data_IF_950808390801
#
_entry.id   IF_950808390801
#
_cell.length_a   1.000
_cell.length_b   1.000
_cell.length_c   1.000
_cell.angle_alpha   90.00
_cell.angle_beta   90.00
_cell.angle_gamma   90.00
#
_symmetry.space_group_name_H-M   'P 1'
#
loop_
_entity.id
_entity.type
_entity.pdbx_description
1 polymer ?
#
# COMPACT_ATOMS: atom_id res chain seq x y z
N UNK A 1 23.11 2.81 3.89
CA UNK A 1 21.93 2.02 3.31
C UNK A 1 21.37 2.66 2.26
N UNK A 2 20.78 2.73 0.80
CA UNK A 2 20.23 3.73 -0.21
C UNK A 2 18.99 4.35 0.41
N UNK A 3 19.00 5.78 0.98
CA UNK A 3 17.74 6.28 1.09
C UNK A 3 16.43 6.33 0.47
N UNK A 4 16.37 5.65 -0.26
CA UNK A 4 15.21 5.49 -1.22
C UNK A 4 14.62 4.05 -0.47
N UNK A 5 15.46 3.25 -0.51
CA UNK A 5 15.13 1.65 0.14
C UNK A 5 14.85 1.89 1.60
N UNK A 6 15.28 2.70 2.32
CA UNK A 6 14.67 2.91 3.40
C UNK A 6 13.82 3.61 4.06
N UNK A 7 13.52 4.63 2.70
CA UNK A 7 11.72 4.93 2.67
C UNK A 7 10.79 4.04 2.62
N UNK A 8 11.23 3.03 1.51
CA UNK A 8 10.66 2.05 1.10
C UNK A 8 10.18 1.03 2.33
N UNK A 9 11.14 0.59 3.20
CA UNK A 9 10.90 -0.21 4.01
C UNK A 9 10.16 0.12 5.09
N UNK A 10 10.44 1.77 5.36
CA UNK A 10 9.75 2.79 6.57
C UNK A 10 8.58 2.31 6.31
N UNK A 11 8.12 2.74 4.98
CA UNK A 11 6.78 2.55 4.54
C UNK A 11 6.21 0.99 4.59
N UNK A 12 6.46 0.22 4.31
CA UNK A 12 6.36 -1.01 4.88
C UNK A 12 5.76 -1.12 6.39
N UNK A 13 6.57 -0.86 7.40
CA UNK A 13 6.70 -1.17 8.61
C UNK A 13 5.62 0.19 9.30
N UNK A 14 5.04 1.38 8.54
CA UNK A 14 4.21 1.74 8.86
C UNK A 14 2.62 1.23 8.77
N UNK A 15 2.58 0.55 7.27
CA UNK A 15 1.36 -0.11 6.92
C UNK A 15 1.50 -1.73 8.08
N UNK A 16 2.34 -1.94 8.40
CA UNK A 16 2.52 -3.15 9.36
C UNK A 16 1.65 -3.10 10.63
N UNK A 17 1.94 -2.04 10.97
CA UNK A 17 1.51 -1.21 12.39
C UNK A 17 -0.31 -0.53 12.36
N UNK A 18 -0.06 -0.28 11.00
CA UNK A 18 -1.15 -0.15 10.77
C UNK A 18 -2.39 -1.12 10.58
N UNK A 19 -2.45 -2.18 10.19
CA UNK A 19 -2.94 -3.72 9.95
C UNK A 19 -2.59 -4.09 11.22
N UNK A 20 -1.46 -4.17 11.94
CA UNK A 20 -1.61 -4.95 13.44
C UNK A 20 -2.28 -4.18 14.50
N UNK A 21 -2.46 -2.66 14.37
CA UNK A 21 -3.09 -2.39 15.11
C UNK A 21 -4.67 -2.41 15.24
N UNK A 22 -5.33 -2.63 13.62
CA UNK A 22 -6.51 -2.89 13.88
C UNK A 22 -6.97 -4.65 14.27
N UNK A 23 -6.27 -5.19 13.65
CA UNK A 23 -6.14 -6.80 14.21
C UNK A 23 -6.61 -6.71 15.68
N UNK A 24 -5.32 -5.87 16.38
CA UNK A 24 -5.60 -5.92 17.91
C UNK A 24 -7.18 -5.26 18.56
N UNK A 25 -7.37 -4.23 17.87
CA UNK A 25 -8.72 -3.53 17.68
C UNK A 25 -10.12 -4.64 17.57
N UNK A 26 -9.30 -5.32 16.93
CA UNK A 26 -10.47 -6.71 16.24
C UNK A 26 -11.18 -7.83 17.28
N UNK A 27 -9.74 -8.25 17.85
CA UNK A 27 -9.68 -8.73 18.79
C UNK A 27 -9.99 -8.04 20.58
N UNK A 28 -9.61 -6.56 20.49
CA UNK A 28 -10.53 -6.35 21.88
C UNK A 28 -12.01 -6.13 21.44
N UNK A 29 -12.45 -5.18 20.51
CA UNK A 29 -14.15 -5.54 20.25
C UNK A 29 -14.61 -6.64 20.28
N UNK A 30 -14.26 -8.16 19.61
CA UNK A 30 -14.91 -9.05 19.75
C UNK A 30 -16.30 -9.16 19.06
N UNK A 31 -16.42 -8.42 18.07
CA UNK A 31 -18.01 -7.92 17.25
C UNK A 31 -17.15 -8.19 15.69
N UNK A 32 -18.04 -9.24 15.36
CA UNK A 32 -17.46 -9.55 13.79
C UNK A 32 -17.79 -8.16 13.16
N UNK A 33 -19.37 -7.48 13.76
CA UNK A 33 -19.89 -6.12 12.67
C UNK A 33 -18.82 -4.82 12.70
N UNK A 34 -18.04 -5.05 13.59
CA UNK A 34 -17.20 -3.67 14.28
C UNK A 34 -15.77 -3.64 13.35
N UNK A 35 -15.41 -5.36 13.07
CA UNK A 35 -14.17 -5.55 12.96
C UNK A 35 -14.79 -5.49 10.88
N UNK A 36 -15.66 -5.83 10.58
CA UNK A 36 -16.04 -5.49 9.06
C UNK A 36 -15.63 -4.01 8.73
N UNK A 37 -16.23 -3.12 9.71
CA UNK A 37 -16.58 -1.86 9.56
C UNK A 37 -15.02 -1.06 9.67
N UNK A 38 -14.21 -1.49 10.20
CA UNK A 38 -12.92 -1.22 10.49
C UNK A 38 -11.89 -1.48 9.19
N UNK A 39 -12.23 -3.15 8.90
CA UNK A 39 -11.66 -3.42 7.59
C UNK A 39 -12.17 -3.01 6.33
N UNK A 40 -13.75 -2.35 6.18
CA UNK A 40 -13.85 -1.43 5.13
C UNK A 40 -12.73 -0.32 5.11
N UNK A 41 -12.55 0.41 6.27
CA UNK A 41 -11.79 1.94 6.31
C UNK A 41 -10.41 1.38 5.81
N UNK A 42 -10.18 0.08 6.28
CA UNK A 42 -8.56 -0.37 6.22
C UNK A 42 -8.51 -0.64 4.24
N UNK A 43 -9.40 -0.97 3.39
CA UNK A 43 -9.64 -1.52 2.17
C UNK A 43 -8.38 -0.79 1.54
N UNK A 44 -8.56 0.54 1.66
CA UNK A 44 -7.62 1.41 1.04
C UNK A 44 -7.08 2.03 1.52
N UNK A 45 -5.74 1.02 2.72
CA UNK A 45 -4.44 1.28 2.93
C UNK A 45 -3.49 0.83 2.71
N UNK A 46 -3.94 -0.94 1.83
CA UNK A 46 -3.13 -1.83 1.21
C UNK A 46 -3.04 -0.41 -0.68
N UNK A 47 -3.84 -0.81 -1.18
CA UNK A 47 -3.70 0.43 -2.42
C UNK A 47 -2.76 1.41 -2.53
N UNK A 48 -3.13 2.32 -1.50
CA UNK A 48 -2.53 3.67 -1.41
C UNK A 48 -0.83 3.30 -0.68
N UNK A 49 -0.81 2.75 -0.04
CA UNK A 49 0.75 2.05 0.51
C UNK A 49 1.30 1.52 -0.40
N UNK A 50 0.46 0.72 -1.36
CA UNK A 50 1.57 -0.46 -2.42
C UNK A 50 1.62 0.93 -3.72
N UNK A 51 1.14 1.51 -4.00
CA UNK A 51 1.18 2.83 -4.62
C UNK A 51 2.08 3.59 -4.37
N UNK A 52 2.38 4.64 -2.79
CA UNK A 52 3.45 5.09 -2.44
C UNK A 52 5.28 4.58 -2.71
N UNK A 53 5.00 3.08 -2.08
CA UNK A 53 6.46 2.60 -2.37
C UNK A 53 6.50 2.51 -3.48
N UNK A 54 5.62 1.89 -4.85
CA UNK A 54 5.76 1.81 -5.74
C UNK A 54 6.63 3.10 -6.67
N UNK A 55 6.22 4.38 -6.59
CA UNK A 55 6.39 5.44 -6.71
C UNK A 55 7.81 5.75 -6.49
N UNK A 56 8.09 5.68 -4.68
CA UNK A 56 9.60 5.67 -4.58
C UNK A 56 10.70 4.63 -5.38
N UNK A 57 9.85 3.50 -5.78
CA UNK A 57 10.81 2.31 -6.43
C UNK A 57 11.21 2.83 -7.60
N UNK A 58 10.12 3.55 -8.82
CA UNK A 58 10.35 3.96 -9.96
C UNK A 58 11.39 4.85 -9.67
N UNK A 59 10.52 6.11 -8.79
CA UNK A 59 12.11 7.42 -8.84
C UNK A 59 13.25 6.56 -8.86
N UNK A 60 13.44 6.02 -7.56
CA UNK A 60 15.13 5.55 -7.47
C UNK A 60 15.71 4.52 -8.80
N UNK A 61 14.68 3.81 -9.46
CA UNK A 61 15.31 3.46 -10.97
C UNK A 61 14.70 4.14 -12.47
N UNK A 62 14.49 5.84 -12.14
CA UNK A 62 14.65 6.56 -13.57
C UNK A 62 16.12 6.77 -13.83
N UNK A 63 15.86 6.35 -15.34
CA UNK A 63 16.56 6.27 -16.35
C UNK A 63 17.70 4.94 -16.22
N UNK A 64 17.27 3.81 -15.22
CA UNK A 64 17.69 2.82 -15.54
C UNK A 64 16.62 1.30 -15.66
N UNK A 65 15.22 2.08 -16.36
CA UNK A 65 14.48 0.82 -16.70
C UNK A 65 13.73 1.56 -18.06
N UNK A 66 13.63 0.67 -19.20
CA UNK A 66 13.08 0.90 -20.41
C UNK A 66 11.80 1.38 -20.51
N UNK A 67 11.14 2.28 -20.99
CA UNK A 67 9.74 3.20 -21.23
C UNK A 67 8.91 2.11 -21.14
N UNK A 68 9.34 0.63 -21.72
CA UNK A 68 7.98 0.22 -21.77
C UNK A 68 7.77 -0.79 -20.43
N UNK A 69 9.07 -1.12 -20.08
CA UNK A 69 8.53 -1.84 -18.32
C UNK A 69 7.97 -0.66 -17.74
N UNK A 70 8.53 0.64 -17.70
CA UNK A 70 7.87 1.75 -16.62
C UNK A 70 6.08 1.67 -17.42
N UNK A 71 6.03 1.81 -18.84
CA UNK A 71 4.03 2.04 -18.51
C UNK A 71 3.77 0.75 -17.77
N UNK A 72 4.18 -0.31 -18.42
CA UNK A 72 3.92 -1.70 -17.43
C UNK A 72 3.72 -1.89 -16.11
N UNK A 73 4.37 -1.24 -15.58
CA UNK A 73 4.64 -1.02 -13.75
C UNK A 73 3.46 -0.15 -13.99
N UNK A 74 3.45 1.40 -14.35
CA UNK A 74 2.00 2.29 -14.11
C UNK A 74 1.00 2.08 -14.31
N UNK A 75 0.78 1.22 -15.33
CA UNK A 75 -0.60 0.70 -15.79
C UNK A 75 -0.94 -0.30 -14.65
N UNK A 76 -0.08 -1.02 -14.03
CA UNK A 76 -0.71 -1.80 -12.72
C UNK A 76 -0.80 -1.34 -11.68
N UNK A 77 -0.25 -0.14 -11.36
CA UNK A 77 -0.64 0.78 -10.27
C UNK A 77 -1.89 1.37 -10.44
N UNK A 78 -2.24 1.97 -11.61
CA UNK A 78 -3.59 2.20 -11.89
C UNK A 78 -4.76 1.60 -11.60
N UNK A 79 -4.29 0.27 -12.53
CA UNK A 79 -5.52 -0.59 -12.29
C UNK A 79 -5.62 -1.14 -10.59
N UNK A 80 -4.63 -1.24 -9.79
CA UNK A 80 -5.23 -1.63 -8.48
C UNK A 80 -5.85 0.13 -7.87
N UNK A 81 -5.49 1.22 -7.88
CA UNK A 81 -6.48 2.21 -7.84
C UNK A 81 -7.60 2.46 -8.30
N UNK A 82 -8.17 1.90 -9.37
CA UNK A 82 -9.22 1.72 -10.24
C UNK A 82 -10.39 0.45 -9.52
N UNK A 83 -9.73 -0.94 -9.54
CA UNK A 83 -9.99 -1.80 -8.63
C UNK A 83 -10.51 -1.80 -7.51
N UNK A 84 -9.84 -1.15 -6.57
CA UNK A 84 -10.01 -0.69 -4.99
C UNK A 84 -10.85 0.35 -5.13
N UNK A 85 -11.25 1.56 -5.56
CA UNK A 85 -12.01 2.47 -5.64
C UNK A 85 -13.25 1.75 -4.77
N UNK A 86 -13.66 1.98 -4.07
CA UNK A 86 -15.19 1.84 -3.14
C UNK A 86 -16.06 2.66 -3.71
N UNK A 87 -16.60 1.99 -4.97
CA UNK A 87 -18.35 2.07 -5.55
C UNK A 87 -19.12 2.04 -4.40
#
# INVERSE_FOLDING_TARGET
>A
MEKLLFAMALMRFISAAVEFTAAMIFLRLKSLEAALRINALLGLVGPLVFTAVSLIGLFGMAGKVSPAKLLIIFTGVLLVLIGTRAG
#
